data_IF_754436016631
#
_entry.id   IF_754436016631
#
_cell.length_a   1.000
_cell.length_b   1.000
_cell.length_c   1.000
_cell.angle_alpha   90.00
_cell.angle_beta   90.00
_cell.angle_gamma   90.00
#
_symmetry.space_group_name_H-M   'P 1'
#
loop_
_entity.id
_entity.type
_entity.pdbx_description
1 polymer ?
#
# COMPACT_ATOMS: atom_id res chain seq x y z
N UNK A 1 -8.40 -17.62 -9.02
CA UNK A 1 -6.77 -16.54 -8.35
C UNK A 1 -6.01 -16.55 -9.48
N UNK A 2 -5.54 -17.53 -9.77
CA UNK A 2 -4.58 -17.32 -10.79
C UNK A 2 -5.15 -17.66 -12.53
N UNK A 3 -4.43 -16.79 -12.99
CA UNK A 3 -5.03 -16.93 -14.83
C UNK A 3 -4.49 -18.38 -15.26
N UNK A 4 -5.47 -18.57 -16.32
CA UNK A 4 -5.15 -19.73 -17.48
C UNK A 4 -3.25 -19.29 -17.79
N UNK A 5 -2.80 -18.85 -18.23
CA UNK A 5 -1.32 -18.26 -18.73
C UNK A 5 -0.15 -18.69 -17.54
N UNK A 6 -0.66 -18.26 -16.28
CA UNK A 6 -0.06 -18.14 -15.19
C UNK A 6 0.24 -19.88 -15.09
N UNK A 7 -0.75 -20.33 -14.67
CA UNK A 7 -0.65 -21.88 -14.27
C UNK A 7 -0.19 -22.57 -15.38
N UNK A 8 -0.52 -22.28 -16.07
CA UNK A 8 0.34 -22.95 -17.58
C UNK A 8 2.01 -22.78 -17.05
N UNK A 9 2.31 -21.32 -17.41
CA UNK A 9 3.48 -21.52 -16.87
C UNK A 9 4.22 -22.12 -15.74
N UNK A 10 3.73 -22.50 -14.35
CA UNK A 10 4.04 -22.83 -13.29
C UNK A 10 3.67 -24.43 -13.81
N UNK A 11 3.43 -25.09 -14.52
CA UNK A 11 3.33 -26.14 -15.17
C UNK A 11 4.38 -26.69 -15.54
N UNK A 12 4.69 -25.69 -16.75
CA UNK A 12 5.80 -25.77 -17.67
C UNK A 12 7.70 -25.46 -17.14
N UNK A 13 7.53 -24.97 -15.90
CA UNK A 13 8.31 -24.74 -15.01
C UNK A 13 8.88 -25.86 -14.26
N UNK A 14 7.86 -26.27 -13.43
CA UNK A 14 7.88 -27.43 -12.39
C UNK A 14 8.13 -29.07 -13.17
N UNK A 15 7.87 -29.51 -14.32
CA UNK A 15 7.85 -30.23 -15.85
C UNK A 15 9.62 -29.95 -15.76
N UNK A 16 10.11 -29.08 -16.18
CA UNK A 16 11.34 -28.78 -16.26
C UNK A 16 12.25 -28.61 -14.92
N UNK A 17 11.67 -29.06 -14.15
CA UNK A 17 12.42 -29.31 -12.15
C UNK A 17 12.84 -27.91 -12.15
N UNK A 18 12.26 -27.01 -12.44
CA UNK A 18 12.80 -25.37 -12.26
C UNK A 18 11.68 -24.91 -11.07
N UNK A 19 11.86 -23.74 -10.87
CA UNK A 19 11.09 -23.17 -9.23
C UNK A 19 10.30 -22.20 -10.07
N UNK A 20 9.74 -21.11 -9.28
CA UNK A 20 8.85 -20.32 -9.10
C UNK A 20 8.74 -19.61 -8.36
N UNK A 21 9.09 -18.21 -8.21
CA UNK A 21 8.31 -17.21 -7.09
C UNK A 21 7.20 -16.57 -7.92
N UNK A 22 5.84 -16.59 -6.99
CA UNK A 22 4.97 -15.84 -7.05
C UNK A 22 4.73 -14.85 -6.08
N UNK A 23 4.56 -13.40 -6.29
CA UNK A 23 4.61 -12.00 -5.52
C UNK A 23 2.92 -12.35 -5.53
N UNK A 24 2.59 -12.02 -4.46
CA UNK A 24 1.47 -10.72 -4.29
C UNK A 24 1.60 -9.61 -3.99
N UNK A 25 1.11 -8.70 -4.96
CA UNK A 25 1.21 -7.30 -4.87
C UNK A 25 0.40 -6.51 -3.64
N UNK A 26 -0.33 -7.29 -2.17
CA UNK A 26 -0.46 -6.79 -1.55
C UNK A 26 -0.36 -6.41 -0.40
N UNK A 27 -0.08 -4.51 -0.13
CA UNK A 27 0.26 -4.00 1.20
C UNK A 27 -1.07 -5.18 2.24
N UNK A 28 -0.50 -5.26 2.95
CA UNK A 28 -1.30 -5.65 4.66
C UNK A 28 -1.94 -7.13 4.48
N UNK A 29 -1.53 -8.18 5.13
CA UNK A 29 -2.06 -9.14 6.12
C UNK A 29 -3.53 -9.58 6.62
N UNK A 30 -3.75 -8.35 5.89
CA UNK A 30 -5.21 -8.26 6.54
C UNK A 30 -6.35 -9.59 6.10
N UNK A 31 -6.03 -10.31 7.27
CA UNK A 31 -7.13 -11.51 7.46
C UNK A 31 -8.51 -10.88 7.88
N UNK A 32 -9.47 -10.10 6.66
CA UNK A 32 -11.10 -9.29 6.97
C UNK A 32 -11.99 -10.37 7.32
N UNK A 33 -12.53 -10.51 8.48
CA UNK A 33 -13.25 -10.80 9.46
C UNK A 33 -14.67 -10.41 8.44
N UNK A 34 -16.05 -11.09 8.19
CA UNK A 34 -16.89 -10.42 7.27
C UNK A 34 -17.85 -11.48 7.59
N UNK A 35 -18.77 -10.76 7.58
CA UNK A 35 -20.50 -11.41 8.49
C UNK A 35 -20.70 -11.94 6.63
N UNK A 36 -21.32 -13.05 7.02
CA UNK A 36 -21.91 -13.80 5.67
C UNK A 36 -23.11 -13.06 5.20
N UNK A 37 -23.48 -12.34 6.26
CA UNK A 37 -25.16 -12.11 6.06
C UNK A 37 -25.42 -10.47 5.56
N UNK A 38 -24.54 -10.04 6.74
CA UNK A 38 -25.06 -8.11 6.08
C UNK A 38 -23.66 -7.94 5.55
N UNK A 39 -22.23 -8.53 5.24
CA UNK A 39 -21.30 -8.44 4.39
C UNK A 39 -20.36 -7.09 5.32
N UNK A 40 -20.51 -6.92 6.50
CA UNK A 40 -19.68 -6.29 7.01
C UNK A 40 -18.73 -6.46 7.88
N UNK A 41 -17.18 -5.98 8.17
CA UNK A 41 -16.38 -6.42 8.52
C UNK A 41 -16.45 -5.59 9.95
N UNK A 42 -16.09 -6.16 11.28
CA UNK A 42 -15.75 -5.94 12.55
C UNK A 42 -15.20 -4.61 12.36
N UNK A 43 -15.40 -3.69 12.91
CA UNK A 43 -14.77 -2.05 12.69
C UNK A 43 -14.01 -1.26 14.23
N UNK A 44 -13.10 -1.16 13.91
CA UNK A 44 -12.26 -0.22 15.37
C UNK A 44 -13.22 1.12 15.94
N UNK A 45 -14.03 0.72 17.08
CA UNK A 45 -14.77 1.98 17.86
C UNK A 45 -13.61 3.19 17.91
N UNK A 46 -12.43 2.82 17.77
CA UNK A 46 -11.47 4.54 18.19
C UNK A 46 -11.10 4.60 16.57
N UNK A 47 -11.06 4.18 15.84
CA UNK A 47 -10.47 4.36 14.13
C UNK A 47 -11.90 3.81 13.10
N UNK A 48 -11.86 4.60 12.19
CA UNK A 48 -12.55 4.42 10.87
C UNK A 48 -12.03 3.30 10.15
N UNK A 49 -11.65 2.23 11.04
CA UNK A 49 -11.04 1.24 10.10
C UNK A 49 -11.81 0.07 10.16
N UNK A 50 -11.39 -0.89 9.81
CA UNK A 50 -11.74 -2.49 9.92
C UNK A 50 -10.43 -2.88 10.76
N UNK A 51 -10.98 -3.74 11.99
CA UNK A 51 -10.50 -5.01 12.65
C UNK A 51 -9.26 -6.00 11.91
N UNK A 52 -8.34 -6.35 12.05
CA UNK A 52 -7.43 -6.98 11.29
C UNK A 52 -7.73 -8.46 11.98
N UNK A 53 -8.07 -9.61 11.54
CA UNK A 53 -8.03 -10.75 12.30
C UNK A 53 -6.43 -11.37 12.25
N UNK A 54 -5.99 -11.39 13.23
CA UNK A 54 -4.18 -12.17 13.65
C UNK A 54 -4.78 -13.52 14.33
N UNK A 55 -4.71 -14.89 13.37
CA UNK A 55 -4.88 -16.25 13.68
C UNK A 55 -4.05 -16.53 14.38
N UNK A 56 -2.82 -16.27 14.92
CA UNK A 56 -1.79 -16.94 15.82
C UNK A 56 -2.18 -17.04 17.03
N UNK A 57 -3.30 -15.90 17.69
CA UNK A 57 -3.67 -15.41 19.11
C UNK A 57 -5.37 -15.09 18.90
N UNK A 58 -5.96 -15.80 17.83
CA UNK A 58 -7.60 -15.21 17.47
C UNK A 58 -7.77 -14.46 18.06
N UNK A 59 -7.25 -13.17 17.71
CA UNK A 59 -8.10 -11.77 17.89
C UNK A 59 -7.88 -11.03 16.81
N UNK A 60 -9.31 -10.13 16.61
CA UNK A 60 -9.01 -8.87 16.13
C UNK A 60 -8.07 -7.28 16.58
N UNK A 61 -6.87 -6.73 15.35
CA UNK A 61 -6.15 -6.04 15.65
C UNK A 61 -6.61 -4.63 15.08
N UNK A 62 -6.47 -3.62 15.53
CA UNK A 62 -6.85 -2.66 14.96
C UNK A 62 -4.88 -1.98 14.92
N UNK A 63 -4.29 -2.16 13.43
CA UNK A 63 -3.01 -1.71 13.27
C UNK A 63 -2.64 0.32 13.69
N UNK A 64 -3.83 1.04 13.78
CA UNK A 64 -3.69 2.00 13.86
C UNK A 64 -3.62 2.41 14.95
N UNK A 65 -4.40 2.17 16.40
CA UNK A 65 -4.26 2.75 17.53
C UNK A 65 -4.21 1.46 18.67
N UNK A 66 -3.77 0.03 18.16
CA UNK A 66 -3.41 -0.75 19.31
C UNK A 66 -4.95 -1.61 19.79
N UNK A 67 -5.95 -1.49 19.45
CA UNK A 67 -6.81 -1.80 19.76
C UNK A 67 -7.24 -3.09 19.62
N UNK A 68 -7.57 -4.05 20.52
CA UNK A 68 -7.46 -5.83 20.15
C UNK A 68 -8.55 -6.25 21.05
N UNK A 69 -9.52 -6.74 20.42
CA UNK A 69 -9.96 -8.07 20.80
C UNK A 69 -10.41 -9.13 20.31
N UNK A 70 -10.75 -10.00 21.30
CA UNK A 70 -10.93 -11.70 20.86
C UNK A 70 -12.17 -11.46 19.56
N UNK A 71 -12.19 -12.78 18.64
CA UNK A 71 -12.87 -12.96 17.86
C UNK A 71 -13.96 -12.98 18.23
N UNK A 72 -15.56 -12.27 17.79
CA UNK A 72 -17.07 -12.66 18.41
C UNK A 72 -17.47 -13.35 18.01
N UNK A 73 -18.13 -14.37 18.79
CA UNK A 73 -19.06 -15.46 17.96
C UNK A 73 -19.51 -15.33 17.16
N UNK A 74 -20.42 -14.30 16.99
CA UNK A 74 -21.60 -13.67 15.80
C UNK A 74 -21.05 -12.17 15.90
N UNK A 75 -21.73 -11.74 14.46
CA UNK A 75 -21.60 -10.36 14.06
C UNK A 75 -22.07 -9.38 14.92
N UNK A 76 -21.16 -8.55 15.70
CA UNK A 76 -21.82 -7.33 16.28
C UNK A 76 -23.00 -6.62 16.09
N UNK A 77 -23.33 -6.57 14.48
CA UNK A 77 -23.79 -5.74 13.86
C UNK A 77 -25.43 -5.93 13.57
N UNK A 78 -25.50 -7.61 13.19
CA UNK A 78 -26.68 -8.09 12.76
C UNK A 78 -26.69 -9.86 13.22
N UNK A 79 -25.79 -10.13 14.25
CA UNK A 79 -25.94 -11.78 14.97
C UNK A 79 -25.33 -13.09 13.98
N UNK A 80 -25.22 -12.78 12.64
CA UNK A 80 -25.07 -13.51 11.67
C UNK A 80 -23.75 -14.09 11.70
N UNK A 81 -23.01 -15.12 11.31
CA UNK A 81 -21.94 -16.30 11.16
C UNK A 81 -20.93 -14.96 10.46
N UNK A 82 -19.45 -15.62 11.67
CA UNK A 82 -18.81 -14.21 10.84
C UNK A 82 -17.79 -15.68 9.93
N UNK A 83 -17.06 -14.80 8.57
CA UNK A 83 -16.53 -15.53 8.30
C UNK A 83 -14.73 -15.10 7.93
N UNK A 84 -13.69 -15.45 8.01
CA UNK A 84 -12.68 -15.12 7.66
C UNK A 84 -12.34 -15.36 6.15
N UNK A 85 -12.13 -13.76 5.68
CA UNK A 85 -11.54 -13.75 4.24
C UNK A 85 -10.36 -13.94 4.18
N UNK A 86 -9.84 -15.26 3.72
CA UNK A 86 -8.38 -15.50 4.05
C UNK A 86 -7.34 -14.20 3.15
N UNK A 87 -6.21 -14.70 3.90
CA UNK A 87 -4.94 -13.46 2.85
C UNK A 87 -4.91 -13.95 1.93
N UNK A 88 -4.60 -13.14 1.47
CA UNK A 88 -4.42 -13.34 -0.42
C UNK A 88 -3.40 -14.92 -1.04
N UNK A 89 -2.72 -14.85 0.13
CA UNK A 89 -1.31 -15.73 0.34
C UNK A 89 -1.81 -16.90 0.60
N UNK A 90 -2.78 -16.91 1.32
CA UNK A 90 -2.94 -18.14 2.08
C UNK A 90 -4.36 -19.15 1.01
N UNK A 91 -5.40 -18.24 -0.06
CA UNK A 91 -6.22 -18.76 -0.85
C UNK A 91 -5.22 -19.27 -1.40
N UNK A 92 -3.99 -18.53 -2.45
CA UNK A 92 -3.62 -18.76 -3.24
C UNK A 92 -2.51 -19.82 -2.99
N UNK A 93 -1.92 -20.21 -2.31
CA UNK A 93 -1.44 -21.40 -1.43
C UNK A 93 -2.62 -22.44 -1.71
N UNK A 94 -3.61 -22.32 -0.97
CA UNK A 94 -4.66 -23.32 -1.37
C UNK A 94 -5.09 -23.67 -2.65
N UNK A 95 -5.31 -22.74 -3.50
CA UNK A 95 -5.19 -23.19 -5.39
C UNK A 95 -3.52 -23.69 -5.39
N UNK A 96 -2.74 -23.62 -5.51
CA UNK A 96 -1.56 -23.80 -5.73
C UNK A 96 -1.35 -25.59 -5.17
N UNK A 97 -1.98 -25.55 -3.92
CA UNK A 97 -1.89 -27.58 -3.43
C UNK A 97 -2.76 -28.07 -4.02
N UNK A 98 -4.03 -27.60 -4.35
CA UNK A 98 -4.77 -28.00 -4.88
C UNK A 98 -4.71 -28.76 -6.49
N UNK A 99 -3.95 -27.77 -7.37
CA UNK A 99 -3.82 -27.96 -8.65
C UNK A 99 -2.44 -28.75 -9.17
N UNK A 100 -1.16 -28.48 -7.99
CA UNK A 100 -0.17 -29.06 -8.13
C UNK A 100 -0.22 -30.02 -6.17
N UNK A 101 -0.47 -31.08 -6.04
CA UNK A 101 -0.68 -32.02 -4.76
C UNK A 101 0.57 -32.26 -4.35
N UNK A 102 1.84 -32.51 -5.23
CA UNK A 102 2.84 -33.36 -5.10
C UNK A 102 4.15 -32.28 -4.82
N UNK A 103 3.52 -30.58 -4.76
CA UNK A 103 4.75 -29.86 -5.09
C UNK A 103 4.52 -28.80 -3.75
N UNK A 104 6.01 -28.97 -3.41
CA UNK A 104 6.06 -28.15 -1.80
C UNK A 104 5.71 -26.53 -2.22
N UNK A 105 4.80 -26.12 -1.60
CA UNK A 105 4.70 -24.38 -1.75
C UNK A 105 4.87 -23.87 -0.46
N UNK A 106 6.45 -23.01 -0.70
CA UNK A 106 6.93 -21.68 0.66
C UNK A 106 6.00 -21.14 0.61
N UNK A 107 5.36 -20.48 1.74
CA UNK A 107 4.63 -19.14 2.03
C UNK A 107 5.90 -18.40 2.51
N UNK A 108 5.70 -17.28 2.28
CA UNK A 108 6.68 -16.13 3.22
C UNK A 108 5.76 -14.64 3.13
N UNK A 109 5.14 -14.74 4.27
CA UNK A 109 4.39 -13.40 4.61
C UNK A 109 4.52 -13.12 6.08
N UNK A 110 4.03 -12.06 6.88
CA UNK A 110 3.84 -11.92 8.22
C UNK A 110 3.14 -12.40 9.08
N UNK A 111 1.97 -13.50 8.71
CA UNK A 111 2.06 -14.19 9.51
C UNK A 111 2.68 -16.04 9.30
N UNK A 112 3.64 -16.81 8.66
CA UNK A 112 4.19 -17.09 8.49
C UNK A 112 5.66 -17.66 8.98
N UNK A 113 5.87 -16.13 9.31
CA UNK A 113 7.34 -15.60 9.88
C UNK A 113 6.86 -15.28 11.11
N UNK A 114 8.47 -16.34 12.07
CA UNK A 114 7.86 -16.49 13.49
C UNK A 114 9.55 -16.68 13.99
N UNK A 115 9.62 -16.30 14.95
CA UNK A 115 10.88 -16.93 15.62
C UNK A 115 11.48 -18.13 15.64
N UNK A 116 10.42 -19.24 15.30
CA UNK A 116 10.52 -20.40 15.07
C UNK A 116 10.91 -20.96 13.88
N UNK A 117 10.18 -19.76 12.87
CA UNK A 117 10.28 -20.41 11.61
C UNK A 117 11.22 -18.68 10.88
N UNK A 118 12.00 -18.41 11.05
CA UNK A 118 12.77 -17.09 10.30
C UNK A 118 12.49 -17.37 8.59
N UNK A 119 12.77 -16.34 8.06
CA UNK A 119 12.85 -15.61 7.10
C UNK A 119 14.04 -16.71 6.10
N UNK A 120 14.78 -16.91 6.57
CA UNK A 120 16.34 -17.74 6.51
C UNK A 120 15.85 -19.29 5.78
N UNK A 121 15.23 -19.68 7.31
CA UNK A 121 14.63 -20.81 6.92
C UNK A 121 14.14 -20.88 5.88
N UNK A 122 12.58 -20.45 5.95
CA UNK A 122 11.98 -20.79 4.27
C UNK A 122 12.75 -20.40 3.38
N UNK A 123 13.83 -19.67 3.15
CA UNK A 123 14.44 -19.21 1.89
C UNK A 123 15.76 -20.75 1.87
N UNK A 124 16.75 -21.22 2.85
CA UNK A 124 17.47 -22.02 2.44
C UNK A 124 16.52 -23.31 2.06
N UNK A 125 15.32 -23.75 2.72
CA UNK A 125 14.70 -24.85 2.50
C UNK A 125 14.42 -24.99 0.44
N UNK A 126 13.80 -23.30 0.20
CA UNK A 126 13.54 -23.10 -1.06
C UNK A 126 14.70 -23.09 -1.69
N UNK A 127 15.92 -22.76 -1.54
CA UNK A 127 17.12 -22.79 -1.92
C UNK A 127 17.58 -24.47 -2.50
N UNK A 128 17.52 -25.25 -1.40
CA UNK A 128 17.84 -26.79 -1.67
C UNK A 128 17.03 -27.49 -2.61
N UNK A 129 15.60 -26.61 -3.14
CA UNK A 129 14.90 -27.34 -3.71
C UNK A 129 13.81 -28.31 -3.31
N UNK A 130 13.89 -28.14 -1.88
CA UNK A 130 12.94 -29.05 -1.13
C UNK A 130 11.25 -28.27 -1.24
N UNK A 131 11.63 -27.35 -1.76
CA UNK A 131 9.90 -26.63 -1.90
C UNK A 131 10.21 -25.53 -3.65
N UNK A 132 9.22 -25.95 -4.24
CA UNK A 132 9.68 -25.86 -5.81
C UNK A 132 8.96 -24.15 -5.94
N UNK A 133 7.47 -24.09 -5.14
CA UNK A 133 7.05 -22.78 -5.47
C UNK A 133 6.97 -21.46 -3.95
N UNK A 134 7.38 -20.15 -4.58
CA UNK A 134 7.82 -19.30 -3.19
C UNK A 134 7.11 -18.43 -3.70
N UNK A 135 6.02 -18.52 -2.39
CA UNK A 135 4.91 -17.27 -2.77
C UNK A 135 4.68 -16.08 -1.71
N UNK A 136 4.53 -15.22 -1.63
CA UNK A 136 4.93 -14.26 -0.80
C UNK A 136 4.46 -12.60 -1.00
N UNK A 137 4.56 -11.50 -0.32
CA UNK A 137 4.69 -10.12 -0.63
C UNK A 137 5.66 -9.95 -1.01
N UNK A 138 5.44 -8.27 -1.23
CA UNK A 138 6.95 -7.57 -1.34
C UNK A 138 8.33 -8.30 -0.70
N UNK A 139 8.41 -8.78 0.04
CA UNK A 139 9.49 -9.55 1.24
C UNK A 139 10.21 -10.37 0.22
N UNK A 140 9.22 -10.76 -0.61
CA UNK A 140 10.30 -12.42 -1.41
C UNK A 140 10.51 -11.34 -3.37
N UNK A 141 10.21 -10.14 -3.19
CA UNK A 141 11.22 -9.20 -4.29
C UNK A 141 12.45 -9.05 -3.83
N UNK A 142 12.96 -8.41 -2.96
CA UNK A 142 14.14 -8.11 -2.22
C UNK A 142 15.13 -9.02 -2.15
N UNK A 143 16.33 -9.23 -2.66
CA UNK A 143 17.71 -9.75 -2.16
C UNK A 143 18.01 -11.17 -2.52
N UNK A 144 17.15 -11.78 -3.26
CA UNK A 144 17.29 -12.82 -3.43
C UNK A 144 17.71 -13.33 -4.56
N UNK A 145 19.02 -14.05 -5.01
CA UNK A 145 19.77 -14.72 -5.80
C UNK A 145 19.69 -16.31 -5.90
N UNK A 146 18.74 -16.86 -6.90
CA UNK A 146 17.94 -17.89 -6.98
C UNK A 146 18.12 -18.66 -8.74
N UNK A 147 19.54 -19.39 -8.90
CA UNK A 147 19.57 -19.97 -9.80
C UNK A 147 18.70 -20.47 -10.76
N UNK A 148 17.75 -21.37 -9.84
CA UNK A 148 16.95 -22.32 -10.34
C UNK A 148 15.73 -21.41 -10.52
N UNK A 149 15.54 -20.20 -10.55
CA UNK A 149 13.81 -19.86 -10.62
C UNK A 149 13.93 -19.51 -12.07
N UNK A 150 13.34 -20.10 -12.50
CA UNK A 150 12.79 -19.50 -14.07
C UNK A 150 11.56 -19.20 -14.20
N UNK A 151 10.55 -19.12 -13.14
CA UNK A 151 9.21 -18.09 -13.18
C UNK A 151 9.16 -17.32 -11.89
N UNK A 152 8.84 -15.76 -12.63
CA UNK A 152 8.31 -14.76 -11.62
C UNK A 152 6.44 -14.75 -11.83
N UNK A 153 6.14 -14.84 -11.03
CA UNK A 153 4.14 -13.89 -11.20
C UNK A 153 4.05 -13.17 -10.28
N UNK A 154 3.73 -12.38 -11.30
CA UNK A 154 3.50 -10.99 -9.89
C UNK A 154 1.93 -11.07 -10.49
N UNK A 155 0.92 -11.55 -9.44
CA UNK A 155 -0.45 -11.27 -8.86
C UNK A 155 -1.05 -10.10 -8.56
N UNK A 156 -2.35 -9.34 -9.24
CA UNK A 156 -2.29 -8.21 -8.41
C UNK A 156 -1.25 -7.01 -9.04
N UNK A 157 -0.78 -6.86 -10.27
CA UNK A 157 0.64 -5.92 -10.09
C UNK A 157 -0.14 -4.61 -10.79
N UNK A 158 -1.25 -4.52 -10.69
CA UNK A 158 -1.88 -3.05 -10.92
C UNK A 158 -2.21 -2.46 -9.71
N UNK A 159 -2.60 -2.88 -8.24
CA UNK A 159 -2.70 -2.56 -7.36
C UNK A 159 -2.26 -1.53 -6.54
N UNK A 160 -1.24 -1.51 -6.93
CA UNK A 160 -0.54 0.04 -6.59
C UNK A 160 -0.23 1.29 -7.45
N UNK A 161 -1.25 0.98 -8.49
CA UNK A 161 -1.59 1.80 -9.21
C UNK A 161 -2.49 2.63 -8.52
N UNK A 162 -3.37 2.34 -8.19
CA UNK A 162 -4.36 2.98 -7.36
C UNK A 162 -4.14 3.22 -6.10
N UNK A 163 -3.35 3.10 -5.05
CA UNK A 163 -3.22 3.69 -3.89
C UNK A 163 -2.09 4.79 -3.78
N UNK A 164 -3.24 6.03 -4.55
CA UNK A 164 -2.80 7.27 -4.11
C UNK A 164 -1.21 8.21 -4.24
N UNK A 165 -1.43 9.12 -4.04
CA UNK A 165 -0.70 9.84 -4.27
C UNK A 165 0.45 9.91 -5.60
N UNK A 166 1.37 11.12 -5.49
CA UNK A 166 2.30 11.10 -7.10
C UNK A 166 3.46 10.58 -7.34
N UNK A 167 3.77 9.24 -6.26
CA UNK A 167 4.98 8.63 -7.14
C UNK A 167 4.24 6.84 -6.80
N UNK A 168 2.60 6.91 -6.60
CA UNK A 168 2.21 5.54 -7.12
C UNK A 168 2.88 4.88 -8.35
N UNK A 169 2.93 5.76 -9.77
CA UNK A 169 3.62 5.20 -10.70
C UNK A 169 4.52 4.99 -10.69
N UNK A 170 5.55 5.43 -9.92
CA UNK A 170 7.07 4.91 -9.66
C UNK A 170 7.37 3.78 -9.05
N UNK A 171 6.49 3.91 -7.89
CA UNK A 171 6.69 2.63 -7.07
C UNK A 171 6.29 1.57 -7.91
N UNK A 172 5.14 1.42 -8.32
CA UNK A 172 4.13 0.21 -9.28
C UNK A 172 5.84 -0.43 -10.26
N UNK A 173 6.03 1.00 -11.25
CA UNK A 173 7.30 0.45 -12.20
C UNK A 173 8.48 -0.22 -11.06
N UNK A 174 8.89 0.24 -10.19
CA UNK A 174 10.43 0.09 -9.53
C UNK A 174 10.35 -1.11 -8.86
N UNK A 175 9.10 -1.60 -8.04
CA UNK A 175 8.51 -3.17 -7.65
C UNK A 175 8.04 -4.14 -9.07
N UNK A 176 7.68 -3.68 -10.04
CA UNK A 176 7.33 -4.61 -11.02
C UNK A 176 8.92 -5.03 -11.77
N UNK A 177 9.25 -3.91 -12.00
CA UNK A 177 10.94 -4.25 -12.61
C UNK A 177 11.86 -5.06 -11.85
N UNK A 178 12.20 -4.80 -10.57
CA UNK A 178 12.54 -5.65 -9.42
C UNK A 178 12.41 -6.87 -9.52
N UNK A 179 11.10 -7.41 -9.85
CA UNK A 179 10.59 -8.49 -9.81
C UNK A 179 10.60 -9.42 -10.84
N UNK A 180 10.53 -8.68 -12.43
CA UNK A 180 10.70 -9.18 -13.60
C UNK A 180 12.19 -9.60 -14.07
N UNK A 181 13.47 -8.54 -13.30
CA UNK A 181 14.70 -8.84 -13.43
C UNK A 181 15.11 -10.02 -12.27
N UNK A 182 14.53 -10.72 -11.52
CA UNK A 182 14.76 -11.79 -11.23
C UNK A 182 14.67 -13.11 -11.57
N UNK A 183 13.48 -13.11 -12.40
CA UNK A 183 13.66 -14.15 -13.37
C UNK A 183 14.49 -14.22 -14.37
N UNK A 184 15.42 -15.82 -14.28
CA UNK A 184 16.23 -15.93 -15.63
C UNK A 184 17.91 -15.79 -14.78
N UNK A 185 17.77 -15.16 -14.02
CA UNK A 185 19.75 -15.38 -13.36
C UNK A 185 20.18 -15.83 -13.41
N UNK A 186 20.10 -17.53 -13.31
CA UNK A 186 21.36 -18.27 -13.57
C UNK A 186 21.45 -18.10 -15.52
N UNK A 187 21.66 -20.08 -15.72
CA UNK A 187 22.20 -20.20 -17.20
C UNK A 187 20.70 -20.86 -17.93
N UNK A 188 19.63 -20.33 -17.60
CA UNK A 188 18.06 -20.37 -17.94
C UNK A 188 17.57 -19.56 -18.37
N UNK A 189 16.98 -19.16 -19.61
CA UNK A 189 15.67 -18.21 -19.92
C UNK A 189 15.26 -18.56 -18.97
N UNK A 190 14.84 -16.80 -18.27
CA UNK A 190 13.63 -16.41 -17.27
C UNK A 190 12.49 -16.09 -17.68
N UNK A 191 11.05 -16.17 -17.18
CA UNK A 191 10.32 -16.00 -17.74
C UNK A 191 9.43 -14.93 -16.69
N UNK A 192 8.90 -13.93 -16.83
CA UNK A 192 7.70 -13.26 -15.87
C UNK A 192 6.51 -12.80 -16.52
N UNK A 193 5.48 -13.39 -15.36
CA UNK A 193 4.00 -12.97 -15.84
C UNK A 193 3.27 -12.03 -15.13
N UNK A 194 3.05 -10.99 -15.17
CA UNK A 194 2.31 -9.91 -14.65
C UNK A 194 1.03 -10.06 -14.67
N UNK A 195 0.16 -10.66 -13.75
CA UNK A 195 -1.64 -10.84 -13.88
C UNK A 195 -1.76 -9.27 -13.52
N UNK A 196 -3.13 -8.42 -13.97
CA UNK A 196 -3.31 -7.37 -14.05
C UNK A 196 -4.78 -7.38 -14.17
N UNK A 197 -5.58 -6.76 -14.09
CA UNK A 197 -7.07 -6.06 -14.38
C UNK A 197 -6.60 -4.79 -15.31
N UNK A 198 -5.42 -4.33 -16.13
CA UNK A 198 -5.43 -3.54 -16.65
C UNK A 198 -4.60 -3.69 -17.73
N UNK A 199 -4.33 -4.76 -18.61
CA UNK A 199 -3.20 -5.11 -19.04
C UNK A 199 -2.94 -4.51 -20.64
N UNK A 200 -3.68 -3.70 -20.35
CA UNK A 200 -2.91 -2.32 -21.53
C UNK A 200 -2.49 -0.98 -20.94
N UNK A 201 -2.51 -0.97 -19.75
CA UNK A 201 -2.07 0.01 -19.21
C UNK A 201 -0.30 0.16 -19.64
N UNK A 202 -0.24 1.41 -19.83
CA UNK A 202 0.80 2.06 -20.40
C UNK A 202 1.81 1.52 -19.72
N UNK A 203 2.07 1.69 -18.09
CA UNK A 203 3.03 1.01 -17.60
C UNK A 203 3.24 0.08 -17.04
N UNK A 204 2.07 -0.83 -16.77
CA UNK A 204 2.42 -2.29 -16.96
C UNK A 204 3.03 -2.72 -17.92
N UNK A 205 2.75 -2.28 -18.98
CA UNK A 205 3.64 -2.88 -20.35
C UNK A 205 5.11 -2.16 -19.91
N UNK A 206 5.45 -1.03 -19.77
CA UNK A 206 6.99 -0.63 -19.82
C UNK A 206 7.46 -1.84 -18.81
N UNK A 207 7.46 -1.72 -17.76
CA UNK A 207 7.77 -2.40 -16.24
C UNK A 207 7.85 -3.26 -16.73
N UNK A 208 6.92 -4.25 -17.63
CA UNK A 208 6.96 -5.88 -17.97
C UNK A 208 8.37 -5.85 -19.02
N UNK A 209 8.64 -5.05 -19.87
CA UNK A 209 9.77 -4.56 -20.80
C UNK A 209 10.65 -4.25 -20.08
N UNK A 210 10.74 -3.89 -18.86
CA UNK A 210 11.66 -2.75 -18.49
C UNK A 210 12.45 -1.55 -19.14
N UNK A 211 11.80 -0.94 -19.96
CA UNK A 211 11.73 -0.19 -20.19
C UNK A 211 11.61 1.41 -19.16
N UNK A 212 12.76 1.55 -18.72
CA UNK A 212 12.80 2.89 -18.14
C UNK A 212 13.08 3.90 -18.59
N UNK A 213 13.15 4.18 -19.72
CA UNK A 213 13.71 5.75 -20.61
C UNK A 213 12.20 5.89 -20.77
N UNK A 214 11.43 5.27 -21.67
CA UNK A 214 9.76 5.35 -21.68
C UNK A 214 9.08 5.46 -20.49
N UNK A 215 9.46 4.81 -19.61
CA UNK A 215 8.44 4.90 -18.46
C UNK A 215 8.79 6.74 -17.67
N UNK A 216 10.00 6.95 -17.70
CA UNK A 216 10.74 8.24 -17.26
C UNK A 216 9.88 9.48 -18.26
N UNK A 217 9.73 9.28 -19.41
CA UNK A 217 9.32 10.14 -20.40
C UNK A 217 7.79 10.09 -19.72
N UNK A 218 7.40 9.28 -19.68
CA UNK A 218 5.69 9.34 -19.54
C UNK A 218 5.31 9.88 -18.27
N UNK A 219 6.30 9.79 -17.36
CA UNK A 219 5.88 9.58 -15.56
C UNK A 219 5.98 11.58 -15.87
N UNK A 220 7.31 11.47 -16.20
CA UNK A 220 7.90 13.28 -15.68
C UNK A 220 6.79 13.92 -16.88
N UNK A 221 6.27 13.76 -17.67
CA UNK A 221 5.18 14.57 -18.26
C UNK A 221 4.07 14.72 -17.45
N UNK A 222 3.56 13.47 -16.98
CA UNK A 222 2.47 13.50 -16.06
C UNK A 222 2.70 14.49 -15.12
N UNK A 223 3.64 14.54 -14.09
CA UNK A 223 4.13 14.88 -13.18
C UNK A 223 3.81 16.31 -13.39
N UNK A 224 4.84 17.02 -14.82
CA UNK A 224 4.33 18.45 -15.15
C UNK A 224 3.18 18.95 -14.87
N UNK A 225 2.35 17.88 -16.02
CA UNK A 225 0.88 18.25 -15.95
C UNK A 225 0.10 18.57 -14.71
N UNK A 226 0.09 17.33 -13.69
CA UNK A 226 -0.27 17.82 -12.36
C UNK A 226 0.45 18.65 -11.18
N UNK A 227 1.52 19.52 -11.76
CA UNK A 227 2.32 20.30 -11.12
C UNK A 227 2.51 19.40 -9.66
N UNK A 228 3.50 18.61 -9.83
CA UNK A 228 3.68 17.61 -8.58
C UNK A 228 5.86 17.43 -8.83
N UNK A 229 6.21 17.03 -7.67
CA UNK A 229 7.35 16.96 -7.60
C UNK A 229 7.68 16.27 -8.85
N UNK A 230 9.23 17.02 -9.89
CA UNK A 230 10.02 18.01 -9.12
C UNK A 230 9.16 19.40 -9.60
N UNK A 231 8.37 19.35 -10.52
CA UNK A 231 7.87 20.83 -10.58
C UNK A 231 7.65 21.63 -10.49
N UNK A 232 6.73 21.45 -9.16
CA UNK A 232 6.15 22.37 -7.73
C UNK A 232 5.87 21.04 -6.66
N UNK A 233 6.40 21.64 -5.72
CA UNK A 233 6.23 20.71 -3.93
C UNK A 233 4.90 20.86 -3.67
N UNK A 234 4.02 19.80 -3.36
CA UNK A 234 3.57 19.20 -2.48
C UNK A 234 3.23 18.85 -1.38
N UNK A 235 2.77 20.16 -0.81
CA UNK A 235 2.75 20.08 1.01
C UNK A 235 1.70 19.55 1.68
N UNK A 236 1.35 18.73 2.91
CA UNK A 236 0.64 18.56 3.04
C UNK A 236 0.32 19.15 4.76
N UNK A 237 -1.11 20.08 4.70
CA UNK A 237 -1.57 20.35 5.95
C UNK A 237 -2.50 19.34 7.09
N UNK A 238 -1.93 18.97 8.07
CA UNK A 238 -2.71 17.90 8.46
C UNK A 238 -3.55 18.57 9.50
N UNK A 239 -4.85 18.01 9.94
CA UNK A 239 -5.26 18.66 11.30
C UNK A 239 -5.78 17.57 11.85
N UNK A 240 -5.66 17.13 13.24
CA UNK A 240 -6.30 16.87 14.10
C UNK A 240 -6.73 16.73 15.47
N UNK A 241 -7.96 16.11 15.89
CA UNK A 241 -8.78 16.41 17.00
C UNK A 241 -9.78 15.72 17.47
N UNK A 242 -10.29 15.98 18.62
CA UNK A 242 -11.37 15.11 19.20
C UNK A 242 -12.49 15.16 18.67
N UNK A 243 -13.32 16.77 18.58
CA UNK A 243 -13.65 17.32 18.14
C UNK A 243 -14.08 17.68 16.64
N UNK A 244 -14.79 16.49 15.30
CA UNK A 244 -14.94 16.92 14.11
C UNK A 244 -15.00 18.26 13.93
N UNK A 245 -16.23 19.00 14.43
CA UNK A 245 -16.71 20.24 13.42
C UNK A 245 -15.30 21.30 14.09
N UNK A 246 -14.93 21.19 15.46
CA UNK A 246 -13.36 21.82 15.80
C UNK A 246 -12.50 21.79 15.26
N UNK A 247 -11.92 20.58 14.24
CA UNK A 247 -11.03 19.97 13.27
C UNK A 247 -11.44 20.74 11.95
N UNK A 248 -12.37 20.59 11.69
CA UNK A 248 -12.85 21.35 10.19
C UNK A 248 -12.75 22.79 10.05
N UNK A 249 -13.39 23.59 11.32
CA UNK A 249 -13.32 24.69 11.49
C UNK A 249 -11.59 25.17 11.48
N UNK A 250 -10.79 24.41 12.11
CA UNK A 250 -9.72 24.60 12.32
C UNK A 250 -8.61 25.08 10.82
N UNK A 251 -9.16 23.61 10.11
CA UNK A 251 -8.77 23.67 8.99
C UNK A 251 -9.15 24.65 7.80
N UNK A 252 -10.81 24.91 8.34
CA UNK A 252 -10.74 25.76 6.99
C UNK A 252 -10.19 27.85 7.39
N UNK A 253 -10.24 28.08 8.88
CA UNK A 253 -9.35 29.06 9.47
C UNK A 253 -7.97 29.14 8.59
N UNK A 254 -7.58 27.88 8.62
CA UNK A 254 -5.90 28.20 8.32
C UNK A 254 -5.82 28.12 6.87
N UNK A 255 -6.82 27.31 6.12
CA UNK A 255 -6.95 27.85 5.04
C UNK A 255 -7.26 29.28 4.40
N UNK A 256 -8.12 29.83 5.10
CA UNK A 256 -8.86 31.23 4.83
C UNK A 256 -7.52 32.01 5.07
N UNK A 257 -6.79 31.56 6.18
CA UNK A 257 -5.58 32.42 6.34
C UNK A 257 -4.55 32.78 5.47
N UNK A 258 -4.61 31.14 4.92
CA UNK A 258 -3.67 31.23 3.50
C UNK A 258 -3.56 31.96 2.44
N UNK A 259 -4.77 31.91 2.17
CA UNK A 259 -5.25 32.46 1.10
C UNK A 259 -5.43 33.81 1.27
N UNK A 260 -5.60 34.61 2.29
CA UNK A 260 -5.21 35.98 2.74
C UNK A 260 -3.97 36.57 2.60
N UNK A 261 -3.09 35.99 2.98
CA UNK A 261 -1.71 35.84 2.74
C UNK A 261 -1.37 36.01 1.28
N UNK A 262 -1.67 35.35 0.81
CA UNK A 262 -1.32 35.12 -0.81
C UNK A 262 -1.45 36.09 -1.50
N UNK A 263 -3.32 36.85 -1.55
CA UNK A 263 -3.63 38.02 -1.73
C UNK A 263 -2.89 38.86 -1.61
N UNK A 264 -2.12 39.24 -0.02
CA UNK A 264 -0.98 40.48 -0.08
C UNK A 264 0.10 40.62 0.14
N UNK A 265 0.52 38.90 -0.17
CA UNK A 265 2.29 39.04 -0.74
C UNK A 265 2.41 38.44 -2.30
N UNK A 266 3.44 37.91 -2.75
CA UNK A 266 4.37 37.76 -3.77
C UNK A 266 4.57 36.45 -3.09
N UNK A 267 3.72 35.54 -3.98
CA UNK A 267 4.17 34.31 -3.50
C UNK A 267 3.74 33.17 -4.82
N UNK A 268 4.07 33.55 -5.65
CA UNK A 268 4.10 33.14 -6.70
C UNK A 268 2.54 32.09 -7.41
N UNK A 269 2.64 31.30 -8.30
CA UNK A 269 1.19 30.55 -8.12
C UNK A 269 1.22 29.09 -7.17
N UNK A 270 -0.05 28.65 -6.66
CA UNK A 270 -0.64 28.00 -5.34
C UNK A 270 -1.25 27.35 -6.08
N UNK A 271 -1.79 26.37 -5.75
CA UNK A 271 -2.83 25.72 -5.65
C UNK A 271 -3.20 24.96 -4.35
N UNK A 272 -4.25 25.47 -3.90
CA UNK A 272 -4.61 25.27 -2.81
C UNK A 272 -5.83 24.22 -2.30
N UNK A 273 -6.02 22.76 -2.31
CA UNK A 273 -7.12 21.89 -2.21
C UNK A 273 -7.48 21.77 -1.08
N UNK A 274 -8.79 21.18 -0.89
CA UNK A 274 -9.32 21.37 0.62
C UNK A 274 -10.11 22.38 0.96
N UNK A 275 -10.52 21.99 2.48
CA UNK A 275 -10.07 21.26 3.42
C UNK A 275 -10.72 19.64 2.97
N UNK A 276 -10.05 18.75 3.33
CA UNK A 276 -11.01 17.04 3.07
C UNK A 276 -10.75 16.44 3.88
N UNK A 277 -11.58 15.35 4.60
CA UNK A 277 -11.26 14.08 5.40
C UNK A 277 -9.91 13.72 4.85
N UNK A 278 -8.82 13.26 5.94
CA UNK A 278 -7.59 12.03 6.00
C UNK A 278 -7.98 10.95 4.79
N UNK A 279 -7.24 10.10 3.96
CA UNK A 279 -7.50 8.83 3.68
C UNK A 279 -8.31 7.74 4.82
N UNK A 280 -7.81 7.96 5.84
CA UNK A 280 -8.42 7.37 7.01
C UNK A 280 -9.10 8.49 8.04
N UNK A 281 -9.78 8.71 8.11
CA UNK A 281 -10.78 10.16 8.55
C UNK A 281 -11.07 9.68 10.66
N UNK A 282 -10.21 9.10 11.02
CA UNK A 282 -10.86 9.26 12.42
C UNK A 282 -9.44 7.87 12.76
N UNK A 283 -8.42 8.49 13.96
CA UNK A 283 -7.46 7.42 14.17
C UNK A 283 -7.31 7.78 15.93
N UNK A 284 -7.41 6.80 16.82
CA UNK A 284 -7.75 6.77 18.12
C UNK A 284 -8.21 8.18 18.57
N UNK A 285 -9.78 7.47 18.07
CA UNK A 285 -10.76 8.85 18.54
C UNK A 285 -10.71 10.52 18.01
N UNK A 286 -9.41 10.54 17.36
CA UNK A 286 -9.04 11.95 16.63
C UNK A 286 -9.60 11.73 15.16
N UNK A 287 -10.44 13.15 14.56
CA UNK A 287 -10.18 13.34 13.82
C UNK A 287 -9.46 14.15 12.55
N UNK A 288 -9.46 13.51 11.76
CA UNK A 288 -7.86 14.21 10.85
C UNK A 288 -8.80 14.74 9.23
N UNK A 289 -8.29 15.50 9.14
CA UNK A 289 -8.78 16.72 7.79
C UNK A 289 -7.33 17.18 7.52
N UNK A 290 -6.92 17.39 5.94
CA UNK A 290 -6.34 18.32 5.25
C UNK A 290 -6.32 18.94 4.35
N UNK A 291 -5.37 19.73 4.05
CA UNK A 291 -5.51 20.51 3.03
C UNK A 291 -4.30 19.93 2.13
N UNK A 292 -4.16 20.28 0.96
CA UNK A 292 -3.36 19.88 0.01
C UNK A 292 -2.99 21.15 -0.69
N UNK A 293 -1.41 21.94 -0.84
CA UNK A 293 -1.02 22.67 -1.05
C UNK A 293 -0.20 22.10 -2.24
N UNK A 294 -0.09 22.68 -3.61
CA UNK A 294 0.92 22.66 -4.67
C UNK A 294 1.38 24.30 -4.58
N UNK A 295 2.96 23.98 -4.53
CA UNK A 295 3.59 25.40 -5.23
C UNK A 295 4.98 25.30 -5.21
N UNK A 296 5.90 26.08 -5.29
CA UNK A 296 7.47 25.99 -5.74
C UNK A 296 8.12 26.57 -3.86
N UNK A 297 8.38 25.75 -3.28
CA UNK A 297 8.70 26.09 -1.83
C UNK A 297 9.58 27.28 -1.37
N UNK A 298 9.71 28.31 -1.75
CA UNK A 298 9.95 29.38 -1.97
C UNK A 298 10.29 29.58 -0.49
N UNK A 299 11.32 30.61 0.12
CA UNK A 299 11.54 31.47 1.38
C UNK A 299 10.09 31.82 2.15
N UNK A 300 9.45 32.68 1.09
CA UNK A 300 8.63 33.41 1.71
C UNK A 300 7.29 32.64 2.17
N UNK A 301 7.08 31.43 1.17
CA UNK A 301 6.16 30.58 1.29
C UNK A 301 6.39 29.72 2.58
N UNK A 302 7.19 29.19 2.74
CA UNK A 302 8.40 28.68 3.65
C UNK A 302 8.02 29.52 4.98
N UNK A 303 8.22 31.16 5.37
CA UNK A 303 8.22 31.47 6.20
C UNK A 303 6.70 31.58 6.58
N UNK A 304 5.59 31.77 5.72
CA UNK A 304 4.28 32.20 5.99
C UNK A 304 3.55 30.70 6.24
N UNK A 305 3.79 29.71 6.09
CA UNK A 305 3.44 28.12 6.25
C UNK A 305 4.04 28.34 7.75
N UNK A 306 5.34 28.70 8.03
CA UNK A 306 5.89 28.78 9.49
C UNK A 306 4.71 29.38 10.47
N UNK A 307 4.87 30.76 10.00
CA UNK A 307 4.14 31.80 11.04
C UNK A 307 2.41 31.32 11.10
N UNK A 308 2.02 31.01 9.91
CA UNK A 308 0.33 30.18 10.24
C UNK A 308 0.52 29.14 11.48
N UNK A 309 1.25 27.96 11.04
CA UNK A 309 1.39 27.05 12.23
C UNK A 309 1.96 27.81 13.17
N UNK A 310 2.28 28.52 14.08
CA UNK A 310 2.58 28.69 15.08
C UNK A 310 1.87 29.92 15.48
N UNK A 311 0.81 30.46 14.70
CA UNK A 311 -0.57 31.80 14.97
C UNK A 311 -1.75 30.48 15.61
N UNK A 312 -1.57 29.48 14.60
CA UNK A 312 -2.89 28.23 15.05
C UNK A 312 -2.44 27.79 16.32
N UNK A 313 -0.93 27.32 16.47
CA UNK A 313 -1.22 26.99 17.86
C UNK A 313 -1.55 27.69 19.39
N UNK A 314 -1.12 29.32 18.94
CA UNK A 314 -1.58 30.14 20.08
C UNK A 314 -2.94 30.56 19.92
N UNK A 315 -3.87 30.23 19.06
CA UNK A 315 -5.42 30.42 18.90
C UNK A 315 -6.03 29.76 20.08
N UNK A 316 -6.31 30.07 21.58
CA UNK A 316 -7.22 29.41 22.20
C UNK A 316 -8.47 28.88 21.68
N UNK A 317 -9.42 29.63 20.85
CA UNK A 317 -10.40 28.82 20.11
C UNK A 317 -10.33 27.71 19.21
N UNK A 318 -8.76 27.55 19.17
CA UNK A 318 -8.11 26.12 17.85
C UNK A 318 -7.31 24.98 19.21
N UNK A 319 -7.64 25.46 20.99
CA UNK A 319 -7.58 24.67 21.62
C UNK A 319 -7.59 23.23 21.35
N UNK A 320 -6.75 22.03 21.66
CA UNK A 320 -7.57 20.76 21.35
C UNK A 320 -7.50 19.79 19.57
N UNK A 321 -7.21 21.36 18.71
CA UNK A 321 -6.87 20.92 17.65
C UNK A 321 -5.21 21.12 17.42
N UNK A 322 -4.87 19.90 16.99
CA UNK A 322 -3.45 19.82 16.78
C UNK A 322 -3.26 20.08 14.88
N UNK A 323 -2.08 20.60 14.51
CA UNK A 323 -2.41 21.52 13.11
C UNK A 323 -0.48 20.26 12.71
N UNK A 324 -0.39 20.11 11.86
CA UNK A 324 1.06 19.83 10.95
C UNK A 324 1.28 20.16 9.41
N UNK A 325 2.66 20.00 9.21
CA UNK A 325 2.92 20.39 7.96
C UNK A 325 4.43 18.98 7.09
N UNK A 326 3.27 18.51 6.37
CA UNK A 326 4.93 17.68 5.81
C UNK A 326 4.41 17.84 4.15
N UNK A 327 6.16 18.33 3.63
CA UNK A 327 6.45 18.49 2.57
C UNK A 327 6.97 17.59 1.26
N UNK A 328 6.33 17.25 0.63
CA UNK A 328 6.76 16.18 -0.62
C UNK A 328 6.61 15.08 0.54
N UNK A 329 6.40 14.52 1.23
CA UNK A 329 6.07 13.67 2.31
C UNK A 329 5.24 12.49 1.48
N UNK A 330 5.32 11.40 1.75
CA UNK A 330 4.41 10.01 1.42
C UNK A 330 3.23 10.19 1.86
N UNK A 331 1.87 10.49 1.33
CA UNK A 331 0.54 10.27 1.43
C UNK A 331 0.30 9.33 1.60
N UNK A 332 0.23 8.76 3.23
CA UNK A 332 -0.44 7.38 3.27
C UNK A 332 -1.28 7.92 4.02
#
# INVERSE_FOLDING_TARGET
>A
TLSIPLRQAIHDTLAADKQAILLLNRRGNSRALVCVDCRKAPECPRCSERLTYHSANNRLLCHYCGYSVPVPDRCPSCGGPLKTLGTGTQRVQQELSALFPDVGVARMDADTVSASNPHEVILDRFRRGEQKILLGTQMVAKGLDMPNVTLVGVLDADLSLFTGGFRAGETTFDMLTQVVGRAGRGSFAGRAILQTMVPNHELIRLAAQQDYDRFYDLEIRLRQVQHVPPFADQVLIGFQGLQEPQVLMGAVKFRDSLLQLQRSGDFGPMELLGPAPSPVPKINYQFRYRLTLRCRMEKNIRAALRYLLCAFGKDSKMRGVSAFIDVNGFMD
#
